data_IF_388821100993
#
_entry.id   IF_388821100993
#
_cell.length_a   1.000
_cell.length_b   1.000
_cell.length_c   1.000
_cell.angle_alpha   90.00
_cell.angle_beta   90.00
_cell.angle_gamma   90.00
#
_symmetry.space_group_name_H-M   'P 1'
#
loop_
_entity.id
_entity.type
_entity.pdbx_description
1 polymer ?
#
# COMPACT_ATOMS: atom_id res chain seq x y z
N UNK A 1 -4.02 -2.66 -4.38
CA UNK A 1 -2.92 -2.51 -4.64
C UNK A 1 -2.13 -1.55 -5.02
N UNK A 2 -1.65 -1.13 -4.67
CA UNK A 2 -0.94 0.36 -4.41
C UNK A 2 0.63 0.31 -4.83
N UNK A 3 0.71 1.25 -5.71
CA UNK A 3 2.95 1.41 -6.79
C UNK A 3 2.49 3.04 -6.23
N UNK A 4 4.09 2.98 -4.96
CA UNK A 4 4.16 4.51 -5.22
C UNK A 4 5.56 4.49 -5.66
N UNK A 5 5.58 5.14 -6.50
CA UNK A 5 7.22 5.43 -7.23
C UNK A 5 7.86 6.59 -6.89
N UNK A 6 9.30 6.57 -7.04
CA UNK A 6 10.18 7.34 -6.72
C UNK A 6 9.75 8.95 -6.93
N UNK A 7 9.69 9.66 -6.42
CA UNK A 7 9.88 11.50 -6.83
C UNK A 7 8.87 11.48 -8.30
N UNK A 8 8.12 11.69 -8.45
CA UNK A 8 7.27 11.78 -9.76
C UNK A 8 5.90 12.85 -8.89
N UNK A 9 6.17 13.79 -9.46
CA UNK A 9 4.67 14.68 -9.35
C UNK A 9 4.50 15.01 -10.96
N UNK A 10 5.15 14.27 -11.97
CA UNK A 10 4.11 14.17 -13.72
C UNK A 10 5.26 12.73 -14.40
N UNK A 11 4.93 12.08 -13.85
CA UNK A 11 5.27 10.26 -14.55
C UNK A 11 3.49 10.21 -15.22
N UNK A 12 3.66 9.55 -16.08
CA UNK A 12 2.19 9.03 -16.31
C UNK A 12 2.00 7.81 -15.84
N UNK A 13 3.31 6.80 -15.30
CA UNK A 13 3.25 5.50 -14.86
C UNK A 13 1.71 5.63 -14.29
N UNK A 14 1.53 6.73 -13.50
CA UNK A 14 0.73 6.25 -12.42
C UNK A 14 -1.06 6.15 -13.37
N UNK A 15 -0.94 7.10 -14.43
CA UNK A 15 -1.98 6.78 -15.07
C UNK A 15 -2.20 5.60 -15.72
N UNK A 16 -0.98 5.90 -15.66
CA UNK A 16 -1.56 4.12 -16.55
C UNK A 16 -1.66 2.76 -16.19
N UNK A 17 -1.00 3.06 -14.84
CA UNK A 17 -1.35 1.84 -13.82
C UNK A 17 -2.89 1.90 -13.06
N UNK A 18 -3.10 3.35 -12.98
CA UNK A 18 -5.17 3.18 -13.01
C UNK A 18 -5.78 3.00 -13.92
N UNK A 19 -5.48 3.05 -15.17
CA UNK A 19 -5.94 3.00 -16.84
C UNK A 19 -5.93 1.32 -16.51
N UNK A 20 -4.77 0.97 -16.21
CA UNK A 20 -4.89 -1.03 -16.24
C UNK A 20 -5.34 -1.51 -14.96
N UNK A 21 -5.82 -0.90 -14.34
CA UNK A 21 -6.17 -1.12 -12.93
C UNK A 21 -7.57 -0.98 -12.51
N UNK A 22 -8.48 -0.15 -13.93
CA UNK A 22 -9.67 -0.08 -13.88
C UNK A 22 -10.49 -0.74 -14.99
N UNK A 23 -9.55 -1.88 -15.63
CA UNK A 23 -9.54 -3.12 -16.72
C UNK A 23 -10.67 -3.82 -15.38
N UNK A 24 -9.83 -4.12 -14.12
CA UNK A 24 -9.82 -5.34 -13.12
C UNK A 24 -11.13 -5.02 -11.98
N UNK A 25 -10.48 -3.54 -11.27
CA UNK A 25 -11.48 -2.68 -10.13
C UNK A 25 -11.79 -1.31 -10.79
N UNK A 26 -13.31 -1.68 -9.91
CA UNK A 26 -14.32 -0.36 -10.12
C UNK A 26 -13.77 0.71 -9.43
N UNK A 27 -13.00 1.47 -10.08
CA UNK A 27 -12.41 2.64 -9.69
C UNK A 27 -13.19 3.45 -8.52
N UNK A 28 -14.59 3.86 -9.07
CA UNK A 28 -15.56 4.57 -7.97
C UNK A 28 -16.00 3.71 -6.71
N UNK A 29 -15.36 2.05 -6.29
CA UNK A 29 -15.54 2.08 -5.32
C UNK A 29 -14.51 1.74 -4.39
N UNK A 30 -13.67 2.14 -4.84
CA UNK A 30 -12.02 2.17 -3.88
C UNK A 30 -11.84 4.03 -3.81
N UNK A 31 -11.13 3.91 -2.71
CA UNK A 31 -10.72 5.16 -2.24
C UNK A 31 -9.32 5.32 -2.72
N UNK A 32 -8.50 5.97 -3.51
CA UNK A 32 -6.94 6.14 -3.31
C UNK A 32 -6.23 6.97 -2.30
N UNK A 33 -5.13 6.41 -1.63
CA UNK A 33 -4.60 7.14 -0.34
C UNK A 33 -2.90 7.55 -0.84
N UNK A 34 -2.68 8.85 -1.12
CA UNK A 34 -1.46 9.28 -1.70
C UNK A 34 -0.78 9.86 -0.58
N UNK A 35 0.57 9.57 -0.61
CA UNK A 35 1.65 10.26 0.29
C UNK A 35 1.61 11.39 -0.41
N UNK A 36 2.10 12.21 0.72
CA UNK A 36 2.48 13.96 1.13
C UNK A 36 3.56 13.96 -0.59
N UNK A 37 4.23 13.40 -1.30
CA UNK A 37 5.16 13.67 -2.47
C UNK A 37 4.16 13.16 -3.45
N UNK A 38 2.95 12.81 -3.36
CA UNK A 38 2.23 12.75 -4.67
C UNK A 38 0.87 14.77 -4.42
N UNK A 39 1.81 15.42 -4.22
CA UNK A 39 1.03 16.78 -4.28
C UNK A 39 0.57 17.54 -5.60
N UNK A 40 -0.40 17.52 -6.21
CA UNK A 40 -0.57 17.50 -7.96
C UNK A 40 -1.70 18.29 -8.26
N UNK A 41 -2.26 19.45 -8.05
CA UNK A 41 -3.45 20.01 -8.03
C UNK A 41 -4.31 19.37 -9.63
N UNK A 42 -3.35 19.38 -10.76
CA UNK A 42 -4.43 18.85 -12.36
C UNK A 42 -4.58 17.43 -11.44
N UNK A 43 -4.02 16.55 -10.79
CA UNK A 43 -4.31 15.50 -11.07
C UNK A 43 -5.45 15.29 -9.69
N UNK A 44 -5.29 16.01 -8.71
CA UNK A 44 -6.46 16.37 -7.91
C UNK A 44 -7.97 16.76 -8.92
N UNK A 45 -8.17 17.65 -9.34
CA UNK A 45 -8.65 17.87 -10.38
C UNK A 45 -9.59 16.94 -11.40
N UNK A 46 -8.79 16.24 -12.41
CA UNK A 46 -8.95 14.84 -12.90
C UNK A 46 -9.70 13.84 -12.45
N UNK A 47 -9.26 13.65 -11.25
CA UNK A 47 -9.94 12.68 -10.67
C UNK A 47 -10.96 12.85 -9.89
N UNK A 48 -11.02 14.27 -9.26
CA UNK A 48 -12.89 14.45 -8.95
C UNK A 48 -13.87 14.59 -9.80
N UNK A 49 -13.61 15.35 -11.05
CA UNK A 49 -14.08 15.03 -12.73
C UNK A 49 -14.40 13.57 -13.33
N UNK A 50 -13.62 13.18 -12.60
CA UNK A 50 -13.63 11.42 -12.93
C UNK A 50 -14.80 10.70 -11.84
N UNK A 51 -15.01 11.29 -10.62
CA UNK A 51 -15.75 11.11 -9.71
C UNK A 51 -15.14 9.54 -8.83
N UNK A 52 -13.56 9.73 -9.19
CA UNK A 52 -12.67 9.02 -8.13
C UNK A 52 -12.73 8.83 -6.36
N UNK A 53 -12.38 8.48 -5.97
CA UNK A 53 -12.32 9.40 -4.54
C UNK A 53 -10.80 9.26 -3.74
N UNK A 54 -10.62 10.19 -3.22
CA UNK A 54 -8.68 9.83 -3.13
C UNK A 54 -9.04 10.92 -1.68
N UNK A 55 -7.71 10.44 -0.67
CA UNK A 55 -7.57 10.82 0.31
C UNK A 55 -5.41 11.67 -0.01
N UNK A 56 -5.24 12.39 0.50
CA UNK A 56 -3.36 13.21 0.40
C UNK A 56 -3.31 14.19 1.56
N UNK A 57 -2.64 13.77 2.55
CA UNK A 57 -1.85 14.92 3.56
C UNK A 57 -1.73 16.12 2.71
N UNK A 58 -2.26 17.30 3.55
CA UNK A 58 -1.99 18.68 3.17
C UNK A 58 -0.35 18.94 3.38
N UNK A 59 -0.20 19.23 1.86
CA UNK A 59 1.46 20.21 1.70
C UNK A 59 1.79 21.31 2.88
N UNK A 60 2.88 20.87 3.24
CA UNK A 60 2.92 22.48 3.83
C UNK A 60 2.73 23.35 3.30
N UNK A 61 2.51 24.88 3.55
CA UNK A 61 2.34 26.47 2.73
C UNK A 61 1.39 26.03 1.27
N UNK A 62 0.26 25.09 1.09
CA UNK A 62 -0.78 24.69 0.33
C UNK A 62 -1.23 26.13 0.90
N UNK A 63 -1.58 26.54 -0.46
CA UNK A 63 -2.64 27.90 -0.63
C UNK A 63 -3.99 27.43 -0.35
N UNK A 64 -4.78 27.86 -0.18
CA UNK A 64 -6.25 27.42 -0.03
C UNK A 64 -7.06 28.68 0.57
N UNK A 65 -8.46 28.72 -0.21
CA UNK A 65 -9.22 29.19 0.40
C UNK A 65 -10.71 28.79 1.24
N UNK A 66 -11.14 28.93 2.75
CA UNK A 66 -12.23 28.62 3.20
C UNK A 66 -13.54 29.01 2.40
N UNK A 67 -14.30 27.84 1.91
CA UNK A 67 -15.75 28.31 1.86
C UNK A 67 -16.86 28.17 2.96
N UNK A 68 -16.30 27.02 3.96
CA UNK A 68 -17.33 27.00 4.85
C UNK A 68 -16.44 25.44 5.75
N UNK A 69 -17.10 25.99 7.64
CA UNK A 69 -16.22 25.29 8.05
C UNK A 69 -17.03 24.94 9.42
N UNK A 70 -16.68 23.66 10.15
CA UNK A 70 -17.16 23.10 10.85
C UNK A 70 -16.06 22.41 12.21
N UNK A 71 -16.39 22.98 13.56
CA UNK A 71 -14.92 22.66 14.24
C UNK A 71 -15.37 22.27 15.46
N UNK A 72 -14.45 20.91 15.84
CA UNK A 72 -14.65 20.37 17.33
C UNK A 72 -13.98 20.45 18.41
N UNK A 73 -13.93 19.43 18.91
CA UNK A 73 -13.03 19.47 20.33
C UNK A 73 -11.36 18.42 18.99
N UNK A 74 -12.06 17.38 18.25
CA UNK A 74 -11.30 16.39 17.52
C UNK A 74 -10.88 16.37 16.34
N UNK A 75 -11.57 17.30 16.31
CA UNK A 75 -11.13 18.00 14.50
C UNK A 75 -12.14 19.14 14.08
N UNK A 76 -10.94 20.01 12.65
CA UNK A 76 -11.78 20.74 12.26
C UNK A 76 -12.22 20.26 10.56
N UNK A 77 -13.28 20.65 10.08
CA UNK A 77 -13.79 20.30 8.74
C UNK A 77 -14.48 21.42 7.78
N UNK A 78 -13.41 21.35 6.84
CA UNK A 78 -13.39 22.72 5.86
C UNK A 78 -13.55 22.51 4.70
N UNK A 79 -14.63 23.07 3.82
CA UNK A 79 -14.87 22.97 2.71
C UNK A 79 -13.87 23.90 2.19
N UNK A 80 -12.95 23.56 1.06
CA UNK A 80 -11.75 24.63 0.51
C UNK A 80 -11.75 24.55 -0.88
N UNK A 81 -11.50 25.56 -1.49
CA UNK A 81 -10.96 25.32 -2.54
C UNK A 81 -9.52 25.98 -3.18
N UNK A 82 -8.74 25.31 -3.88
CA UNK A 82 -7.44 25.19 -3.69
C UNK A 82 -7.11 26.79 -4.61
N UNK A 83 -6.24 27.29 -4.68
CA UNK A 83 -6.02 28.78 -5.82
C UNK A 83 -5.53 27.91 -7.21
N UNK A 84 -5.28 27.17 -7.12
CA UNK A 84 -4.98 26.69 -8.97
C UNK A 84 -5.41 25.62 -9.37
N UNK A 85 -7.22 25.76 -8.61
CA UNK A 85 -8.13 24.73 -9.21
C UNK A 85 -9.57 25.65 -8.99
N UNK A 86 -9.44 26.63 -9.92
CA UNK A 86 -11.00 27.15 -9.88
C UNK A 86 -12.10 26.53 -10.45
N UNK A 87 -13.24 26.77 -9.10
CA UNK A 87 -14.11 26.12 -9.65
C UNK A 87 -14.21 24.43 -9.08
N UNK A 88 -13.24 23.82 -8.54
CA UNK A 88 -13.51 23.07 -7.65
C UNK A 88 -13.63 22.98 -6.07
N UNK A 89 -14.76 22.47 -5.00
CA UNK A 89 -14.38 22.11 -4.01
C UNK A 89 -13.90 20.96 -3.74
N UNK A 90 -12.95 20.83 -2.20
CA UNK A 90 -12.07 19.94 -1.83
C UNK A 90 -12.67 20.35 -0.30
N UNK A 91 -12.50 18.89 0.08
CA UNK A 91 -12.39 19.07 1.69
C UNK A 91 -11.17 18.78 2.55
N UNK A 92 -10.84 19.84 3.62
CA UNK A 92 -9.68 19.66 4.12
C UNK A 92 -10.35 18.91 5.43
N UNK A 93 -9.94 18.38 6.18
CA UNK A 93 -10.25 17.78 7.38
C UNK A 93 -8.64 17.59 8.28
N UNK A 94 -9.03 18.33 9.85
CA UNK A 94 -7.97 18.67 10.69
C UNK A 94 -8.61 17.79 11.93
N UNK A 95 -7.19 16.63 11.81
CA UNK A 95 -7.31 15.82 13.20
C UNK A 95 -6.67 16.56 14.28
N UNK A 96 -7.17 17.17 15.64
CA UNK A 96 -6.74 17.94 16.73
C UNK A 96 -5.80 16.82 17.30
N UNK A 97 -4.48 16.68 17.74
CA UNK A 97 -4.12 15.69 18.29
C UNK A 97 -2.69 15.88 19.54
N UNK A 98 -2.79 15.25 20.22
CA UNK A 98 -1.55 16.51 21.52
C UNK A 98 0.01 16.28 20.57
N UNK A 99 0.02 15.73 19.58
CA UNK A 99 1.75 15.75 19.08
C UNK A 99 1.36 16.49 17.82
N UNK A 100 0.67 17.18 17.43
CA UNK A 100 0.50 18.38 16.22
C UNK A 100 -0.75 17.85 15.49
N UNK A 101 -1.62 18.49 14.83
CA UNK A 101 -2.60 18.77 13.97
C UNK A 101 -1.79 17.99 12.41
N UNK A 102 -3.05 17.03 12.41
CA UNK A 102 -3.06 16.23 11.02
C UNK A 102 -3.80 17.02 10.05
N UNK A 103 -3.40 17.08 8.77
CA UNK A 103 -4.20 17.71 8.20
C UNK A 103 -4.63 16.76 6.45
N UNK A 104 -5.83 16.23 6.25
CA UNK A 104 -6.34 15.59 4.88
C UNK A 104 -6.67 16.58 4.14
N UNK A 105 -6.40 16.65 2.49
CA UNK A 105 -7.07 16.97 1.43
C UNK A 105 -8.13 15.61 0.72
N UNK A 106 -9.19 16.10 0.68
CA UNK A 106 -9.79 14.89 0.07
C UNK A 106 -11.24 15.37 -1.06
N UNK A 107 -11.34 14.63 -1.55
CA UNK A 107 -12.93 14.99 -2.51
C UNK A 107 -13.93 14.04 -1.95
N UNK A 108 -14.06 13.36 -0.60
CA UNK A 108 -14.72 12.88 0.22
C UNK A 108 -15.50 13.51 0.80
N UNK A 109 -17.24 13.74 0.84
CA UNK A 109 -18.11 14.97 1.74
C UNK A 109 -18.55 13.91 2.33
N UNK A 110 -18.96 12.92 2.33
CA UNK A 110 -19.97 11.73 3.11
C UNK A 110 -19.29 10.50 3.86
N UNK A 111 -17.90 11.34 4.14
CA UNK A 111 -17.29 10.26 5.15
C UNK A 111 -16.84 11.16 6.64
N UNK A 112 -17.09 10.57 7.59
CA UNK A 112 -16.55 10.50 8.77
C UNK A 112 -15.23 11.71 9.29
N UNK A 113 -15.06 13.10 9.31
CA UNK A 113 -13.45 13.02 9.47
C UNK A 113 -12.42 12.09 10.50
N UNK A 114 -13.18 11.18 11.47
CA UNK A 114 -11.81 10.24 11.97
C UNK A 114 -11.84 9.12 10.69
N UNK A 115 -13.12 8.93 10.23
CA UNK A 115 -12.64 7.70 8.94
C UNK A 115 -11.50 8.08 7.98
N UNK A 116 -11.80 9.38 7.31
CA UNK A 116 -10.69 9.73 6.75
C UNK A 116 -9.29 9.64 7.57
N UNK A 117 -9.20 10.01 8.51
CA UNK A 117 -7.59 9.38 9.01
C UNK A 117 -7.65 8.33 9.30
N UNK A 118 -8.63 7.24 9.69
CA UNK A 118 -8.40 5.53 9.76
C UNK A 118 -7.75 5.09 8.39
N UNK A 119 -8.29 5.74 7.27
CA UNK A 119 -8.22 5.23 5.92
C UNK A 119 -7.17 5.52 5.27
N UNK A 120 -6.60 6.56 5.87
CA UNK A 120 -5.11 7.08 5.91
C UNK A 120 -4.04 5.97 6.74
N UNK A 121 -4.21 6.28 7.95
CA UNK A 121 -3.61 5.48 8.55
C UNK A 121 -3.34 3.73 8.23
N UNK A 122 -4.47 3.32 7.14
CA UNK A 122 -3.92 1.97 6.78
C UNK A 122 -2.39 2.01 5.81
N UNK A 123 -2.15 3.39 5.51
CA UNK A 123 -0.93 3.39 5.01
C UNK A 123 0.03 2.78 5.44
N UNK A 124 0.34 3.00 6.89
CA UNK A 124 1.04 2.21 7.28
C UNK A 124 1.14 0.42 7.41
N UNK A 125 0.08 0.23 7.15
CA UNK A 125 0.03 -1.74 7.50
C UNK A 125 0.86 -2.14 5.74
N UNK A 126 0.89 -0.68 4.51
CA UNK A 126 1.76 -1.11 2.96
C UNK A 126 3.20 -0.84 3.40
N UNK A 127 3.55 -0.28 4.38
CA UNK A 127 5.36 0.03 4.82
C UNK A 127 5.50 -1.48 5.14
N UNK A 128 4.43 -1.65 6.50
CA UNK A 128 4.92 -3.07 6.78
C UNK A 128 5.16 -4.28 5.84
N UNK A 129 4.00 -4.21 5.09
CA UNK A 129 3.85 -4.93 3.68
C UNK A 129 5.22 -4.85 2.89
N UNK A 130 5.42 -3.69 2.26
CA UNK A 130 6.47 -3.31 1.93
C UNK A 130 7.69 -4.00 2.50
N UNK A 131 8.23 -3.37 3.39
CA UNK A 131 8.94 -4.39 4.17
C UNK A 131 9.10 -5.90 4.24
N UNK A 132 8.18 -6.52 4.77
CA UNK A 132 8.06 -7.84 4.43
C UNK A 132 8.50 -8.42 2.91
N UNK A 133 7.49 -7.60 2.23
CA UNK A 133 8.20 -7.96 0.71
C UNK A 133 9.52 -8.26 0.44
N UNK A 134 9.95 -6.89 0.94
CA UNK A 134 11.77 -6.95 0.11
C UNK A 134 12.40 -8.02 1.15
N UNK A 135 11.91 -8.14 2.62
CA UNK A 135 12.92 -9.10 3.49
C UNK A 135 12.59 -10.48 2.59
N UNK A 136 11.08 -10.60 2.39
CA UNK A 136 10.95 -12.14 1.94
C UNK A 136 11.61 -12.62 0.18
N UNK A 137 11.41 -11.53 -0.60
CA UNK A 137 12.01 -11.27 -1.95
C UNK A 137 13.36 -11.38 -1.98
N UNK A 138 14.17 -11.48 -0.93
CA UNK A 138 15.97 -11.26 -1.01
C UNK A 138 16.07 -10.17 -1.82
N UNK A 139 16.01 -9.07 -2.20
CA UNK A 139 15.61 -8.61 -3.24
C UNK A 139 17.08 -7.74 -3.85
N UNK A 140 17.85 -7.91 -2.72
CA UNK A 140 19.80 -7.86 -2.51
C UNK A 140 20.51 -9.28 -3.17
N UNK A 141 19.80 -10.30 -3.58
CA UNK A 141 20.52 -11.31 -3.93
C UNK A 141 19.32 -12.22 -5.42
N UNK A 142 19.18 -11.05 -6.51
CA UNK A 142 18.92 -11.45 -7.32
C UNK A 142 19.48 -13.30 -8.07
N UNK A 143 18.96 -14.04 -8.35
CA UNK A 143 19.28 -15.86 -8.05
C UNK A 143 19.55 -15.32 -10.34
N UNK A 144 18.95 -14.72 -10.69
CA UNK A 144 18.60 -14.65 -12.30
C UNK A 144 19.14 -13.02 -12.60
N UNK A 145 20.25 -12.71 -13.50
CA UNK A 145 19.81 -11.32 -14.31
C UNK A 145 19.36 -10.99 -15.78
N UNK A 146 18.75 -12.59 -15.99
CA UNK A 146 17.53 -11.93 -16.99
C UNK A 146 16.01 -11.69 -16.38
N UNK A 147 15.20 -10.31 -16.83
CA UNK A 147 14.09 -9.73 -16.63
C UNK A 147 13.29 -11.15 -16.18
N UNK A 148 13.30 -11.91 -17.16
CA UNK A 148 12.42 -13.42 -16.82
C UNK A 148 12.47 -13.93 -15.45
N UNK A 149 13.96 -14.20 -15.70
CA UNK A 149 14.25 -14.86 -14.18
C UNK A 149 13.72 -13.79 -12.65
N UNK A 150 13.85 -12.47 -13.11
CA UNK A 150 13.93 -11.80 -11.81
C UNK A 150 12.22 -11.68 -11.75
N UNK A 151 11.38 -11.66 -12.79
CA UNK A 151 9.65 -11.58 -12.42
C UNK A 151 9.23 -12.67 -11.93
N UNK A 152 9.77 -14.02 -12.51
CA UNK A 152 9.45 -15.18 -11.78
C UNK A 152 9.81 -15.32 -10.53
N UNK A 153 10.68 -14.80 -9.97
CA UNK A 153 11.43 -14.87 -8.77
C UNK A 153 10.47 -14.00 -7.69
N UNK A 154 10.08 -12.79 -8.57
CA UNK A 154 9.03 -11.86 -7.82
C UNK A 154 7.71 -12.58 -7.62
N UNK A 155 7.19 -13.47 -8.40
CA UNK A 155 5.82 -13.87 -8.26
C UNK A 155 5.78 -14.83 -7.71
N UNK A 156 7.09 -15.90 -7.77
CA UNK A 156 6.91 -17.13 -6.85
C UNK A 156 7.39 -16.46 -5.24
N UNK A 157 7.73 -15.36 -4.91
CA UNK A 157 8.14 -15.04 -3.57
C UNK A 157 6.19 -14.20 -3.30
N UNK A 158 5.73 -13.85 -4.13
CA UNK A 158 4.93 -13.27 -3.93
C UNK A 158 3.57 -14.16 -3.45
N UNK A 159 3.35 -15.31 -4.31
CA UNK A 159 2.66 -16.49 -4.01
C UNK A 159 2.85 -16.95 -2.87
N UNK A 160 3.98 -17.02 -2.59
CA UNK A 160 4.65 -18.30 -1.69
C UNK A 160 4.30 -17.38 0.00
N UNK A 161 4.60 -15.50 0.10
CA UNK A 161 3.87 -15.00 0.99
C UNK A 161 2.63 -14.64 1.23
N UNK A 162 1.90 -14.92 0.20
CA UNK A 162 0.04 -15.26 0.28
C UNK A 162 0.00 -16.43 0.85
N UNK A 163 0.04 -17.34 0.82
CA UNK A 163 -0.38 -18.93 1.10
C UNK A 163 0.24 -18.58 2.39
N UNK A 164 1.50 -18.28 3.11
CA UNK A 164 1.72 -18.04 4.71
C UNK A 164 0.87 -17.13 4.94
N UNK A 165 0.54 -16.00 4.45
CA UNK A 165 -0.66 -15.28 4.99
C UNK A 165 -2.05 -15.65 5.20
N UNK A 166 -2.51 -16.43 4.39
CA UNK A 166 -3.21 -17.54 4.46
C UNK A 166 -2.95 -18.31 5.32
N UNK A 167 -2.23 -18.64 5.74
CA UNK A 167 -1.84 -20.23 6.45
C UNK A 167 -2.22 -19.39 7.83
N UNK A 168 -1.82 -18.32 8.26
CA UNK A 168 -1.97 -17.64 9.39
C UNK A 168 -3.14 -17.59 9.61
N UNK A 169 -3.89 -16.99 8.96
CA UNK A 169 -5.66 -16.61 8.90
C UNK A 169 -6.30 -17.65 8.88
N UNK A 170 -5.93 -19.02 8.55
CA UNK A 170 -6.69 -20.16 8.92
C UNK A 170 -6.35 -20.61 9.63
N UNK A 171 -5.38 -20.80 10.67
CA UNK A 171 -4.82 -21.32 11.86
C UNK A 171 -4.92 -20.42 12.81
N UNK A 172 -5.06 -19.44 12.96
CA UNK A 172 -5.08 -18.24 13.70
C UNK A 172 -3.68 -17.96 14.70
N UNK A 173 -2.83 -18.11 13.91
CA UNK A 173 -1.54 -18.16 14.38
C UNK A 173 -1.20 -16.55 14.28
N UNK A 174 -0.69 -16.31 15.71
CA UNK A 174 -0.11 -15.04 16.08
C UNK A 174 1.32 -14.88 15.83
N UNK A 175 2.12 -16.03 15.08
CA UNK A 175 2.97 -15.94 14.59
C UNK A 175 3.48 -15.51 13.45
N UNK A 176 4.73 -14.47 13.66
CA UNK A 176 5.69 -13.51 12.49
C UNK A 176 5.29 -14.58 11.39
N UNK A 177 5.20 -13.93 10.09
CA UNK A 177 5.97 -14.79 8.93
C UNK A 177 6.96 -14.68 8.62
N UNK A 178 8.02 -14.51 9.69
CA UNK A 178 9.42 -15.03 9.56
C UNK A 178 10.01 -16.63 10.30
N UNK A 179 8.85 -16.53 11.46
CA UNK A 179 9.23 -17.26 12.43
C UNK A 179 8.56 -18.32 11.28
N UNK A 180 7.21 -18.34 11.10
CA UNK A 180 6.68 -19.59 9.93
C UNK A 180 7.64 -20.24 9.05
N UNK A 181 8.60 -19.03 8.74
CA UNK A 181 9.33 -19.67 7.26
C UNK A 181 10.92 -20.29 8.11
N UNK A 182 11.06 -19.70 9.07
CA UNK A 182 12.02 -20.26 9.92
C UNK A 182 11.88 -21.95 10.28
N UNK A 183 10.32 -22.36 10.44
CA UNK A 183 10.07 -23.23 11.03
C UNK A 183 9.84 -24.18 10.00
N UNK A 184 9.65 -24.05 8.54
CA UNK A 184 9.06 -24.61 7.70
C UNK A 184 10.88 -24.72 7.01
N UNK A 185 11.60 -23.78 6.97
CA UNK A 185 13.17 -24.05 6.40
C UNK A 185 13.55 -25.64 7.48
N UNK A 186 13.19 -25.30 8.65
CA UNK A 186 13.99 -26.30 9.88
C UNK A 186 13.08 -27.73 9.37
N UNK A 187 11.75 -27.59 9.17
CA UNK A 187 11.08 -29.12 8.80
C UNK A 187 11.34 -29.17 7.52
N UNK A 188 11.20 -28.48 6.57
CA UNK A 188 11.62 -28.93 5.03
C UNK A 188 13.23 -29.36 4.98
N UNK A 189 14.36 -28.82 5.37
CA UNK A 189 15.48 -29.41 5.73
C UNK A 189 15.61 -30.79 6.66
N UNK A 190 15.31 -30.92 7.74
CA UNK A 190 14.97 -31.78 8.29
C UNK A 190 14.07 -33.21 7.87
N UNK A 191 13.22 -32.69 7.15
CA UNK A 191 12.57 -33.98 6.24
C UNK A 191 13.64 -34.48 5.34
N UNK A 192 13.90 -33.58 4.43
CA UNK A 192 15.03 -33.88 3.72
C UNK A 192 16.49 -34.94 3.93
N UNK A 193 17.26 -34.50 5.15
CA UNK A 193 17.59 -35.33 6.00
C UNK A 193 17.24 -36.57 6.21
N UNK A 194 16.42 -36.89 6.77
CA UNK A 194 15.77 -37.97 7.36
C UNK A 194 15.21 -38.57 6.31
N UNK A 195 15.06 -38.55 4.77
CA UNK A 195 14.71 -39.09 3.48
C UNK A 195 15.84 -39.80 3.35
N UNK A 196 16.93 -38.77 3.26
CA UNK A 196 18.19 -39.40 2.69
C UNK A 196 19.09 -40.45 3.21
N UNK A 197 18.88 -40.14 4.88
CA UNK A 197 19.12 -41.15 5.67
C UNK A 197 18.56 -42.49 5.77
N UNK A 198 17.31 -42.33 5.05
CA UNK A 198 16.38 -43.50 4.75
C UNK A 198 16.47 -44.19 3.36
N UNK A 199 16.89 -43.62 2.77
CA UNK A 199 17.34 -44.08 0.94
C UNK A 199 18.44 -45.15 0.92
N UNK A 200 17.96 -46.15 0.73
CA UNK A 200 19.29 -47.16 1.15
C UNK A 200 20.69 -46.80 0.47
N UNK A 201 21.39 -47.05 0.73
CA UNK A 201 22.72 -46.41 -0.08
C UNK A 201 22.70 -48.05 -1.15
N UNK A 202 22.43 -47.61 -2.32
CA UNK A 202 22.72 -48.39 -3.58
C UNK A 202 23.77 -49.82 -3.48
N UNK A 203 23.15 -51.26 -3.50
CA UNK A 203 24.16 -51.96 -3.21
C UNK A 203 25.23 -51.92 -4.64
N UNK A 204 26.56 -51.92 -3.97
CA UNK A 204 27.49 -51.87 -4.78
C UNK A 204 27.53 -53.21 -5.21
N UNK A 205 27.17 -53.98 -6.57
CA UNK A 205 27.27 -55.09 -7.43
C UNK A 205 28.53 -54.78 -7.88
N UNK A 206 29.33 -55.49 -7.64
CA UNK A 206 31.21 -56.21 -8.02
C UNK A 206 32.19 -56.74 -7.41
#
# INVERSE_FOLDING_TARGET
MMVTPLNVSDTDEFDNVLTDMGIFIDLHKVILVFDKGYWYYKRFKELTGKGIRFIVPMKKGARYQVLSQERTKKYSDYIVELNDTAGINFRLVVIHTNKGDLEYLTNIFDMNPLQIKFCYDMRWDMEIFNKELKSNLKITHLISENLNGVLIQIFSTLIAYLLIALFRITHNSLLPVLEIKRLLRYYGTYGVKKVRELSPKSITIS
#
